data_IF_558536928515
#
_entry.id   IF_558536928515
#
_cell.length_a   1.000
_cell.length_b   1.000
_cell.length_c   1.000
_cell.angle_alpha   90.00
_cell.angle_beta   90.00
_cell.angle_gamma   90.00
#
_symmetry.space_group_name_H-M   'P 1'
#
loop_
_entity.id
_entity.type
_entity.pdbx_description
1 polymer ?
#
# COMPACT_ATOMS: atom_id res chain seq x y z
N UNK A 1 -40.93 35.37 -38.30
CA UNK A 1 -40.00 35.87 -37.25
C UNK A 1 -40.91 36.10 -35.57
N UNK A 2 -40.87 34.42 -34.93
CA UNK A 2 -39.40 34.65 -34.27
C UNK A 2 -40.26 35.13 -32.78
N UNK A 3 -40.63 34.32 -32.09
CA UNK A 3 -40.99 34.79 -30.33
C UNK A 3 -39.18 34.58 -29.89
N UNK A 4 -38.72 33.47 -30.26
CA UNK A 4 -37.63 33.41 -29.75
C UNK A 4 -36.59 34.53 -29.92
N UNK A 5 -36.23 34.96 -31.51
CA UNK A 5 -35.35 35.53 -30.99
C UNK A 5 -35.12 37.60 -30.65
N UNK A 6 -36.21 37.36 -30.34
CA UNK A 6 -36.62 38.64 -29.35
C UNK A 6 -35.87 38.66 -28.08
N UNK A 7 -36.14 37.34 -27.05
CA UNK A 7 -35.63 37.32 -25.84
C UNK A 7 -34.26 36.70 -25.55
N UNK A 8 -33.48 36.05 -26.88
CA UNK A 8 -31.98 36.86 -27.02
C UNK A 8 -31.34 37.67 -26.59
N UNK A 9 -31.91 38.91 -27.53
CA UNK A 9 -31.76 39.91 -27.72
C UNK A 9 -31.62 40.60 -27.19
N UNK A 10 -32.63 41.08 -26.01
CA UNK A 10 -33.66 41.58 -24.95
C UNK A 10 -32.52 41.27 -23.40
N UNK A 11 -32.07 39.48 -23.71
CA UNK A 11 -30.97 39.42 -22.18
C UNK A 11 -29.83 39.54 -22.84
N UNK A 12 -29.57 39.28 -23.54
CA UNK A 12 -27.97 40.21 -24.38
C UNK A 12 -27.99 41.54 -23.70
N UNK A 13 -28.75 42.35 -23.95
CA UNK A 13 -28.59 43.63 -23.86
C UNK A 13 -29.09 43.78 -22.44
N UNK A 14 -29.51 43.29 -21.70
CA UNK A 14 -29.66 43.30 -20.22
C UNK A 14 -28.27 42.98 -19.93
N UNK A 15 -27.86 41.70 -20.31
CA UNK A 15 -26.30 41.51 -19.72
C UNK A 15 -25.49 42.58 -19.94
N UNK A 16 -25.18 43.75 -21.06
CA UNK A 16 -24.83 44.54 -21.05
C UNK A 16 -24.51 45.59 -19.97
N UNK A 17 -25.85 46.02 -20.20
CA UNK A 17 -26.43 47.31 -19.22
C UNK A 17 -25.87 46.46 -17.21
N UNK A 18 -25.97 45.36 -17.10
CA UNK A 18 -25.58 44.58 -15.71
C UNK A 18 -23.45 45.10 -16.23
N UNK A 19 -23.36 44.65 -16.65
CA UNK A 19 -21.49 44.58 -16.49
C UNK A 19 -21.34 46.52 -17.01
N UNK A 20 -21.89 47.03 -17.75
CA UNK A 20 -21.69 48.58 -17.15
C UNK A 20 -21.86 48.88 -16.34
N UNK A 21 -22.78 48.90 -15.15
CA UNK A 21 -23.36 48.87 -13.80
C UNK A 21 -22.24 48.28 -12.80
N UNK A 22 -22.02 47.50 -13.03
CA UNK A 22 -20.47 46.69 -12.32
C UNK A 22 -19.31 47.19 -12.28
N UNK A 23 -18.97 47.91 -13.62
CA UNK A 23 -18.05 48.27 -14.20
C UNK A 23 -17.47 47.12 -14.95
N UNK A 24 -17.89 45.83 -15.39
CA UNK A 24 -16.78 44.68 -16.03
C UNK A 24 -16.46 45.12 -17.55
N UNK A 25 -17.56 46.26 -18.20
CA UNK A 25 -17.20 46.53 -19.49
C UNK A 25 -15.68 47.09 -19.78
N UNK A 26 -15.39 46.78 -21.21
CA UNK A 26 -13.93 47.99 -21.55
C UNK A 26 -14.23 49.32 -22.23
N UNK A 27 -13.39 50.15 -22.28
CA UNK A 27 -13.28 51.27 -22.43
C UNK A 27 -14.39 51.16 -23.84
N UNK A 28 -14.18 50.72 -24.89
CA UNK A 28 -14.98 50.69 -26.08
C UNK A 28 -16.58 50.20 -26.08
N UNK A 29 -16.70 49.17 -24.77
CA UNK A 29 -18.11 49.20 -25.20
C UNK A 29 -18.58 49.81 -24.14
N UNK A 30 -18.29 50.58 -23.07
CA UNK A 30 -18.40 51.49 -22.17
C UNK A 30 -19.18 52.54 -23.15
N UNK A 31 -18.06 53.33 -24.25
CA UNK A 31 -18.67 54.46 -25.06
C UNK A 31 -19.93 54.08 -25.91
N UNK A 32 -20.32 52.91 -26.05
CA UNK A 32 -21.06 52.10 -27.48
C UNK A 32 -22.67 52.47 -26.50
N UNK A 33 -22.52 51.61 -24.90
CA UNK A 33 -23.52 51.85 -24.34
C UNK A 33 -23.93 52.98 -23.70
N UNK A 34 -22.96 53.81 -23.77
CA UNK A 34 -23.50 55.78 -23.51
C UNK A 34 -24.24 56.32 -24.73
N UNK A 35 -23.69 56.02 -25.81
CA UNK A 35 -24.25 55.99 -26.91
C UNK A 35 -25.92 55.73 -27.54
N UNK A 36 -25.74 54.72 -26.98
CA UNK A 36 -27.10 53.71 -27.14
C UNK A 36 -27.86 54.58 -26.23
N UNK A 37 -27.93 54.53 -24.88
CA UNK A 37 -28.21 55.02 -23.74
C UNK A 37 -28.98 56.65 -24.08
N UNK A 38 -27.88 57.73 -24.65
CA UNK A 38 -28.67 58.85 -25.50
C UNK A 38 -29.65 58.69 -26.68
N UNK A 39 -29.78 57.61 -27.25
CA UNK A 39 -30.86 57.63 -28.24
C UNK A 39 -31.88 56.66 -28.00
N UNK A 40 -31.41 56.07 -27.26
CA UNK A 40 -32.78 55.02 -26.58
C UNK A 40 -33.02 55.10 -25.29
N UNK A 41 -34.61 55.44 -25.14
CA UNK A 41 -35.50 55.64 -24.29
C UNK A 41 -36.10 54.83 -23.52
N UNK A 42 -36.05 53.42 -24.36
CA UNK A 42 -36.27 51.74 -23.67
C UNK A 42 -34.71 51.41 -22.64
N UNK A 43 -33.99 51.57 -23.23
CA UNK A 43 -32.70 50.73 -22.95
C UNK A 43 -32.02 51.52 -21.57
N UNK A 44 -32.26 53.18 -21.78
CA UNK A 44 -32.03 53.89 -20.12
C UNK A 44 -33.40 53.36 -19.17
N UNK A 45 -34.67 53.37 -19.56
CA UNK A 45 -35.23 52.89 -18.44
C UNK A 45 -34.65 51.84 -17.92
N UNK A 46 -34.65 50.57 -19.03
CA UNK A 46 -33.91 49.37 -18.40
C UNK A 46 -32.77 49.41 -17.15
N UNK A 47 -31.84 50.34 -17.39
CA UNK A 47 -30.95 50.65 -16.68
C UNK A 47 -31.60 51.24 -15.62
N UNK A 48 -32.21 52.27 -15.43
CA UNK A 48 -33.01 52.60 -14.10
C UNK A 48 -33.48 51.57 -13.28
N UNK A 49 -34.01 50.58 -13.96
CA UNK A 49 -34.94 49.57 -13.11
C UNK A 49 -33.57 48.81 -12.72
N UNK A 50 -32.98 48.48 -13.27
CA UNK A 50 -31.46 48.04 -12.32
C UNK A 50 -30.79 48.56 -11.46
N UNK A 51 -30.65 50.00 -11.67
CA UNK A 51 -30.04 50.67 -10.35
C UNK A 51 -30.58 50.67 -9.54
N UNK A 52 -32.72 50.74 -9.48
CA UNK A 52 -32.84 51.03 -8.40
C UNK A 52 -33.01 49.68 -7.65
N UNK A 53 -32.99 48.39 -7.92
CA UNK A 53 -32.48 47.09 -7.52
C UNK A 53 -31.48 47.15 -6.84
N UNK A 54 -30.71 47.13 -7.22
CA UNK A 54 -29.02 47.37 -6.36
C UNK A 54 -28.99 48.68 -5.44
N UNK A 55 -29.56 49.33 -5.79
CA UNK A 55 -29.93 50.50 -4.21
C UNK A 55 -30.95 50.08 -3.16
N UNK A 56 -31.61 49.11 -3.50
CA UNK A 56 -32.30 48.37 -2.46
C UNK A 56 -31.85 47.48 -2.05
N UNK A 57 -31.05 46.89 -2.59
CA UNK A 57 -29.65 46.08 -1.83
C UNK A 57 -28.80 46.50 -0.73
N UNK A 58 -28.50 47.67 -1.29
CA UNK A 58 -27.81 48.61 -0.13
C UNK A 58 -28.53 48.60 1.31
N UNK A 59 -29.96 48.80 1.44
CA UNK A 59 -31.36 49.05 2.28
C UNK A 59 -31.23 47.53 3.09
N UNK A 60 -30.86 46.31 2.67
CA UNK A 60 -30.94 45.03 3.41
C UNK A 60 -30.02 45.64 4.67
N UNK A 61 -30.80 44.83 5.69
CA UNK A 61 -30.44 44.89 6.82
C UNK A 61 -28.94 43.87 7.42
N UNK A 62 -27.98 44.75 7.70
CA UNK A 62 -27.08 43.83 7.86
C UNK A 62 -26.48 43.19 8.86
N UNK A 63 -26.79 42.06 9.19
CA UNK A 63 -27.06 40.74 10.13
C UNK A 63 -25.85 41.05 11.63
N UNK A 64 -25.91 42.04 12.51
CA UNK A 64 -24.95 42.09 13.45
C UNK A 64 -24.44 40.85 13.89
N UNK A 65 -23.27 40.10 13.57
CA UNK A 65 -22.44 38.88 13.67
C UNK A 65 -22.54 39.03 15.10
N UNK A 66 -22.83 38.01 16.11
CA UNK A 66 -22.74 38.19 17.21
C UNK A 66 -21.44 36.77 17.50
N UNK A 67 -20.83 37.34 19.05
CA UNK A 67 -19.57 36.32 19.35
C UNK A 67 -19.91 34.75 18.78
N UNK A 68 -20.79 34.22 19.26
CA UNK A 68 -21.66 32.70 18.92
C UNK A 68 -21.49 31.93 17.75
N UNK A 69 -21.21 32.95 16.55
CA UNK A 69 -21.42 32.63 15.50
C UNK A 69 -19.93 32.02 14.85
N UNK A 70 -19.00 33.18 15.04
CA UNK A 70 -17.14 33.02 14.98
C UNK A 70 -16.81 31.90 16.23
N UNK A 71 -17.21 31.61 17.33
CA UNK A 71 -17.15 30.65 18.06
C UNK A 71 -17.70 29.09 17.36
N UNK A 72 -18.90 29.15 17.22
CA UNK A 72 -19.09 27.70 16.32
C UNK A 72 -18.51 27.45 15.18
N UNK A 73 -17.92 28.33 14.09
CA UNK A 73 -16.93 28.26 13.05
C UNK A 73 -15.88 27.48 13.56
N UNK A 74 -15.05 28.09 14.99
CA UNK A 74 -13.82 27.28 14.75
C UNK A 74 -14.18 26.16 16.09
N UNK A 75 -15.30 26.14 16.33
CA UNK A 75 -15.57 24.86 17.07
C UNK A 75 -15.71 23.71 16.10
N UNK A 76 -16.25 24.21 14.79
CA UNK A 76 -16.58 23.25 13.93
C UNK A 76 -15.32 22.52 13.50
N UNK A 77 -14.30 23.68 12.86
CA UNK A 77 -13.17 23.78 12.14
C UNK A 77 -11.96 22.82 13.38
N UNK A 78 -12.06 23.01 14.20
CA UNK A 78 -11.64 21.60 15.83
C UNK A 78 -11.86 20.64 15.62
N UNK A 79 -13.72 20.13 15.71
CA UNK A 79 -14.53 18.77 15.36
C UNK A 79 -13.29 18.11 14.16
N UNK A 80 -13.34 18.74 13.00
CA UNK A 80 -12.90 18.33 12.02
C UNK A 80 -12.11 17.80 11.77
N UNK A 81 -10.55 18.82 12.31
CA UNK A 81 -9.60 18.39 12.82
C UNK A 81 -8.93 17.35 13.33
N UNK A 82 -10.15 17.14 14.89
CA UNK A 82 -9.81 16.47 15.83
C UNK A 82 -10.76 14.60 14.90
N UNK A 83 -11.75 14.79 14.45
CA UNK A 83 -12.05 13.28 13.61
C UNK A 83 -10.86 13.04 12.28
N UNK A 84 -10.32 13.86 11.62
CA UNK A 84 -9.26 13.30 10.41
C UNK A 84 -7.94 12.70 11.48
N UNK A 85 -7.85 13.18 12.58
CA UNK A 85 -6.90 12.46 13.29
C UNK A 85 -6.54 11.56 13.88
N UNK A 86 -8.27 11.35 14.36
CA UNK A 86 -8.79 9.93 14.54
C UNK A 86 -8.63 8.80 13.45
N UNK A 87 -9.51 9.04 12.42
CA UNK A 87 -9.82 8.19 11.54
C UNK A 87 -8.23 7.39 10.51
N UNK A 88 -7.44 8.74 10.63
CA UNK A 88 -5.91 8.32 10.00
C UNK A 88 -4.93 7.19 11.63
N UNK A 89 -5.26 8.02 13.03
CA UNK A 89 -5.08 6.49 14.80
C UNK A 89 -5.80 5.46 13.51
N UNK A 90 -6.63 5.25 13.39
CA UNK A 90 -7.48 3.91 13.55
C UNK A 90 -7.15 3.22 12.38
N UNK A 91 -7.08 3.56 10.96
CA UNK A 91 -6.48 3.22 10.29
C UNK A 91 -4.64 2.65 10.31
N UNK A 92 -3.93 3.47 10.78
CA UNK A 92 -2.75 3.49 11.58
C UNK A 92 -2.47 1.76 12.60
N UNK A 93 -3.73 1.95 13.66
CA UNK A 93 -3.42 0.87 14.51
C UNK A 93 -3.75 -0.48 14.23
N UNK A 94 -5.02 -0.01 13.30
CA UNK A 94 -5.36 -1.86 12.39
C UNK A 94 -4.18 -2.48 11.86
N UNK A 95 -2.87 -1.64 11.19
CA UNK A 95 -2.43 -2.46 10.29
C UNK A 95 -0.82 -2.49 10.91
N UNK A 96 -0.51 -1.93 12.28
CA UNK A 96 0.48 -2.49 13.17
C UNK A 96 0.79 -3.80 13.50
N UNK A 97 -0.29 -4.46 14.08
CA UNK A 97 -0.33 -6.35 14.58
C UNK A 97 -0.59 -6.94 13.82
N UNK A 98 -0.53 -6.71 12.53
CA UNK A 98 -0.62 -7.57 11.28
C UNK A 98 1.01 -7.36 10.41
N UNK A 99 1.33 -6.27 10.83
CA UNK A 99 3.26 -6.03 10.19
C UNK A 99 3.73 -6.99 11.65
N UNK A 100 3.33 -6.83 12.84
CA UNK A 100 4.22 -7.58 13.72
C UNK A 100 4.38 -9.18 13.46
N UNK A 101 2.80 -9.46 12.83
CA UNK A 101 2.41 -11.14 12.88
C UNK A 101 3.60 -11.97 11.52
N UNK A 102 3.06 -10.88 10.55
CA UNK A 102 4.11 -11.26 9.17
C UNK A 102 5.80 -11.22 10.06
N UNK A 103 6.21 -10.37 10.42
CA UNK A 103 7.39 -10.56 11.29
C UNK A 103 7.82 -11.55 11.67
N UNK A 104 7.22 -12.38 12.29
CA UNK A 104 6.97 -13.13 13.19
C UNK A 104 6.88 -14.40 12.41
N UNK A 105 5.94 -14.71 11.04
CA UNK A 105 6.00 -15.51 10.45
C UNK A 105 7.06 -16.04 9.57
N UNK A 106 7.58 -14.81 9.16
CA UNK A 106 8.95 -14.46 8.76
C UNK A 106 9.96 -15.25 9.36
N UNK A 107 10.12 -14.95 10.49
CA UNK A 107 11.09 -15.34 11.21
C UNK A 107 11.12 -16.74 11.45
N UNK A 108 10.09 -17.06 11.70
CA UNK A 108 9.40 -18.97 11.71
C UNK A 108 9.95 -19.77 10.63
N UNK A 109 9.78 -19.05 9.19
CA UNK A 109 10.04 -19.76 7.79
C UNK A 109 11.18 -19.63 7.50
N UNK A 110 11.71 -18.27 8.02
CA UNK A 110 14.08 -18.48 7.88
C UNK A 110 14.38 -19.92 8.84
N UNK A 111 13.98 -20.04 10.28
CA UNK A 111 14.25 -20.68 10.96
C UNK A 111 13.81 -22.17 10.81
N UNK A 112 12.56 -22.03 10.33
CA UNK A 112 12.05 -23.96 9.81
C UNK A 112 13.03 -24.28 8.23
N UNK A 113 13.96 -22.75 7.61
CA UNK A 113 14.18 -23.12 6.65
C UNK A 113 15.80 -23.93 6.79
N UNK A 114 16.26 -23.01 7.99
CA UNK A 114 17.71 -23.02 8.16
C UNK A 114 17.79 -24.60 9.23
N UNK A 115 16.84 -24.91 9.97
CA UNK A 115 16.69 -26.42 10.40
C UNK A 115 16.43 -27.66 9.85
N UNK A 116 15.55 -26.94 8.34
CA UNK A 116 15.83 -28.22 7.58
C UNK A 116 17.25 -28.64 6.97
N UNK A 117 17.78 -27.29 6.40
CA UNK A 117 18.97 -27.39 5.70
C UNK A 117 19.96 -27.74 6.95
N UNK A 118 20.30 -27.75 7.52
CA UNK A 118 20.85 -28.00 9.12
C UNK A 118 20.73 -30.02 8.88
N UNK A 119 19.74 -30.16 9.00
CA UNK A 119 19.62 -31.70 9.05
C UNK A 119 19.87 -32.35 8.11
N UNK A 120 19.54 -32.25 6.72
CA UNK A 120 20.14 -32.65 5.75
C UNK A 120 21.35 -32.54 4.97
N UNK A 121 22.36 -31.70 5.69
CA UNK A 121 23.35 -31.46 5.39
C UNK A 121 24.17 -32.56 6.58
N UNK A 122 23.65 -32.15 7.47
CA UNK A 122 24.81 -33.12 8.59
C UNK A 122 24.76 -34.23 8.85
N UNK A 123 23.74 -34.92 8.25
CA UNK A 123 23.37 -36.25 8.42
C UNK A 123 24.26 -37.35 7.63
N UNK A 124 24.88 -36.43 6.33
CA UNK A 124 25.52 -36.79 5.42
C UNK A 124 26.66 -36.93 5.64
N UNK A 125 27.53 -36.13 6.88
CA UNK A 125 29.06 -36.97 7.40
C UNK A 125 28.78 -37.98 8.49
N UNK A 126 27.46 -37.82 9.01
CA UNK A 126 27.45 -38.69 10.20
C UNK A 126 27.00 -40.17 9.29
N UNK A 127 26.52 -40.20 8.65
CA UNK A 127 26.66 -41.74 7.37
C UNK A 127 27.95 -42.41 7.01
N UNK A 128 28.78 -41.41 6.56
CA UNK A 128 30.21 -41.83 6.61
C UNK A 128 31.24 -42.12 7.74
N UNK A 129 30.42 -41.81 8.69
CA UNK A 129 31.18 -42.04 10.26
C UNK A 129 31.02 -43.19 10.75
N UNK A 130 29.12 -43.56 10.22
CA UNK A 130 28.43 -45.13 10.37
C UNK A 130 29.47 -46.05 9.53
N UNK A 131 29.45 -45.44 8.46
CA UNK A 131 30.46 -47.13 7.46
C UNK A 131 31.24 -47.01 8.07
N UNK A 132 32.11 -46.14 8.15
CA UNK A 132 34.09 -46.21 8.72
C UNK A 132 34.25 -46.74 10.16
N UNK A 133 33.00 -46.83 10.71
CA UNK A 133 33.21 -47.45 12.27
C UNK A 133 33.65 -49.09 12.37
N UNK A 134 33.08 -49.98 11.33
CA UNK A 134 34.22 -50.86 11.61
C UNK A 134 35.39 -50.69 11.66
N UNK A 135 36.14 -50.05 10.58
CA UNK A 135 37.26 -49.93 10.62
C UNK A 135 38.20 -49.23 11.59
N UNK A 136 37.53 -48.09 12.32
CA UNK A 136 37.79 -47.31 13.60
C UNK A 136 37.58 -48.31 14.45
N UNK A 137 36.62 -49.28 14.65
CA UNK A 137 36.42 -50.27 16.03
C UNK A 137 37.71 -51.12 16.12
N UNK A 138 38.09 -52.02 15.06
CA UNK A 138 38.98 -52.54 14.82
C UNK A 138 40.32 -52.44 15.46
N UNK A 139 40.37 -50.83 14.92
CA UNK A 139 42.18 -49.91 14.14
C UNK A 139 42.87 -50.81 15.64
N UNK A 140 42.92 -51.20 15.95
CA UNK A 140 44.16 -52.38 16.90
C UNK A 140 44.81 -53.14 16.26
N UNK A 141 43.67 -54.43 15.78
CA UNK A 141 43.57 -55.56 15.09
C UNK A 141 44.53 -54.97 13.71
N UNK A 142 44.33 -53.55 13.05
CA UNK A 142 45.16 -53.17 11.47
C UNK A 142 46.38 -52.67 12.06
N UNK A 143 46.21 -52.22 13.52
CA UNK A 143 48.01 -52.18 13.54
C UNK A 143 49.02 -53.06 13.83
N UNK A 144 48.40 -54.31 14.28
CA UNK A 144 49.11 -55.79 14.18
C UNK A 144 50.14 -55.87 12.63
N UNK A 145 48.77 -55.94 11.79
CA UNK A 145 49.54 -56.25 10.67
C UNK A 145 50.44 -54.76 9.84
N UNK A 146 51.85 -55.00 10.32
CA UNK A 146 52.27 -53.47 9.73
C UNK A 146 52.43 -53.19 8.39
N UNK A 147 52.47 -53.94 7.54
CA UNK A 147 51.39 -54.00 6.21
C UNK A 147 50.62 -53.83 5.52
N UNK A 148 50.31 -53.16 4.46
CA UNK A 148 49.15 -53.80 3.53
C UNK A 148 49.29 -55.11 2.47
N UNK A 149 50.79 -55.15 2.43
CA UNK A 149 51.61 -56.07 1.56
C UNK A 149 51.42 -57.73 2.62
N UNK A 150 51.85 -57.44 3.91
CA UNK A 150 51.34 -58.65 4.59
C UNK A 150 50.26 -59.51 4.58
N UNK A 151 48.82 -58.61 4.46
CA UNK A 151 47.55 -58.79 4.06
C UNK A 151 46.95 -59.32 2.71
N UNK A 152 47.89 -58.66 2.04
CA UNK A 152 47.89 -59.58 0.82
C UNK A 152 48.80 -60.45 0.62
N UNK A 153 49.28 -61.07 1.22
CA UNK A 153 50.45 -62.34 1.45
C UNK A 153 49.21 -63.52 2.36
N UNK A 154 48.83 -63.18 3.12
CA UNK A 154 47.89 -63.96 4.02
C UNK A 154 46.55 -64.49 3.13
N UNK A 155 46.24 -63.39 2.39
CA UNK A 155 44.84 -63.56 1.93
C UNK A 155 44.82 -64.59 0.51
N UNK A 156 46.17 -64.43 -0.02
CA UNK A 156 46.99 -65.31 -1.15
C UNK A 156 46.92 -66.38 -0.32
N UNK A 157 47.14 -66.92 0.57
CA UNK A 157 47.50 -67.84 1.19
C UNK A 157 46.32 -69.02 1.36
N UNK A 158 45.24 -67.78 1.29
CA UNK A 158 43.65 -68.58 1.46
C UNK A 158 43.25 -68.58 3.30
N UNK A 159 44.22 -67.86 4.19
CA UNK A 159 44.17 -67.63 5.38
C UNK A 159 42.90 -66.74 6.44
N UNK A 160 42.71 -66.54 4.84
CA UNK A 160 40.33 -65.61 5.26
C UNK A 160 39.81 -66.61 5.19
N UNK A 161 39.86 -67.55 4.24
CA UNK A 161 38.63 -68.53 3.36
C UNK A 161 38.02 -69.40 4.34
N UNK A 162 38.19 -69.17 6.24
CA UNK A 162 37.92 -70.52 6.90
C UNK A 162 36.61 -69.94 7.61
N UNK A 163 35.61 -69.35 7.17
CA UNK A 163 34.11 -69.07 7.66
C UNK A 163 33.19 -69.23 6.83
N UNK A 164 33.19 -70.55 6.56
CA UNK A 164 32.12 -70.82 5.93
C UNK A 164 31.61 -71.87 7.06
N UNK A 165 30.78 -71.78 8.38
CA UNK A 165 30.40 -72.10 9.36
C UNK A 165 28.77 -72.05 9.82
N UNK A 166 28.13 -71.30 8.91
CA UNK A 166 26.84 -71.53 8.79
C UNK A 166 26.39 -71.97 7.33
N UNK A 167 26.12 -72.98 7.44
CA UNK A 167 25.16 -74.10 6.61
C UNK A 167 24.87 -75.13 7.80
N UNK A 168 23.73 -75.70 7.22
CA UNK A 168 23.19 -77.11 7.79
C UNK A 168 23.16 -77.19 9.64
N UNK A 169 21.50 -76.20 9.89
CA UNK A 169 20.40 -77.07 10.93
C UNK A 169 19.42 -77.23 10.15
N UNK A 170 18.84 -77.89 8.89
CA UNK A 170 17.82 -78.31 8.48
C UNK A 170 17.31 -79.66 9.46
N UNK A 171 17.07 -79.26 10.18
CA UNK A 171 16.14 -81.00 11.26
C UNK A 171 15.55 -81.59 10.37
N UNK A 172 15.47 -82.75 10.30
CA UNK A 172 14.26 -83.72 10.07
C UNK A 172 15.09 -84.98 10.57
N UNK A 173 13.98 -85.80 11.81
CA UNK A 173 13.40 -86.78 12.15
C UNK A 173 12.10 -86.87 12.87
N UNK A 174 11.39 -87.65 12.44
CA UNK A 174 11.05 -88.80 11.60
C UNK A 174 10.37 -88.38 10.65
#
# INVERSE_FOLDING_TARGET
>A
MNEADTHNTSDDAREELVAYLDGELDPPAVDLVEKRLADDAEYRRELRQLQVAWDMLDELPKPAVCERFTQTTVEMVALSAEKELEEVKEHQQRRRPWIWALAGAGALAIAGASYLASSHWLSRPNQALLRDLPVIEDIDLYKVADSVEFLEQMDRKGLFAEKGLFDEETGNAP
#
